data_IF_956614930017
#
_entry.id   IF_956614930017
#
_cell.length_a   1.000
_cell.length_b   1.000
_cell.length_c   1.000
_cell.angle_alpha   90.00
_cell.angle_beta   90.00
_cell.angle_gamma   90.00
#
_symmetry.space_group_name_H-M   'P 1'
#
loop_
_entity.id
_entity.type
_entity.pdbx_description
1 polymer ?
#
# COMPACT_ATOMS: atom_id res chain seq x y z
N UNK A 1 17.90 24.43 -2.50
CA UNK A 1 16.82 25.38 -1.37
C UNK A 1 17.28 23.99 -0.29
N UNK A 2 17.57 24.10 0.78
CA UNK A 2 17.67 22.92 1.96
C UNK A 2 16.08 22.83 2.25
N UNK A 3 15.46 21.81 2.14
CA UNK A 3 14.19 21.27 2.61
C UNK A 3 14.57 20.73 4.07
N UNK A 4 13.81 21.63 4.92
CA UNK A 4 13.40 21.41 6.16
C UNK A 4 12.70 20.47 6.70
N UNK A 5 13.24 18.91 6.69
CA UNK A 5 12.62 18.26 6.90
C UNK A 5 11.50 18.30 8.25
N UNK A 6 10.52 18.33 8.05
CA UNK A 6 9.41 18.40 9.12
C UNK A 6 9.42 17.11 10.64
N UNK A 7 10.08 15.78 10.05
CA UNK A 7 10.97 14.75 11.06
C UNK A 7 11.80 14.27 11.38
N UNK A 8 13.13 15.23 11.54
CA UNK A 8 14.25 14.71 11.83
C UNK A 8 14.52 14.96 12.97
N UNK A 9 13.61 14.64 14.04
CA UNK A 9 13.45 14.90 15.38
C UNK A 9 13.96 13.38 15.79
N UNK A 10 14.86 13.48 16.27
CA UNK A 10 15.99 12.36 17.18
C UNK A 10 15.27 11.51 18.27
N UNK A 11 13.98 11.70 18.90
CA UNK A 11 13.22 11.00 19.13
C UNK A 11 11.95 10.53 18.43
N UNK A 12 11.83 10.25 17.18
CA UNK A 12 11.14 10.00 16.14
C UNK A 12 12.22 8.20 15.82
N UNK A 13 13.17 7.67 16.05
CA UNK A 13 13.23 6.74 15.99
C UNK A 13 12.28 5.58 14.62
N UNK A 14 13.65 5.19 13.82
CA UNK A 14 12.41 4.46 12.94
C UNK A 14 11.16 5.41 11.58
N UNK A 15 11.19 6.32 11.47
CA UNK A 15 10.13 7.27 10.65
C UNK A 15 10.59 7.71 9.68
N UNK A 16 12.09 7.13 9.30
CA UNK A 16 12.60 6.98 7.82
C UNK A 16 11.79 6.45 6.65
N UNK A 17 11.43 4.80 6.98
CA UNK A 17 10.37 4.36 6.19
C UNK A 17 8.90 5.92 5.52
N UNK A 18 8.51 5.80 7.22
CA UNK A 18 7.21 6.76 6.57
C UNK A 18 7.50 8.00 5.55
N UNK A 19 8.52 8.65 6.02
CA UNK A 19 8.94 9.63 5.14
C UNK A 19 9.02 9.25 3.49
N UNK A 20 9.84 8.64 3.48
CA UNK A 20 9.87 7.65 2.33
C UNK A 20 8.26 7.31 1.83
N UNK A 21 7.55 7.06 2.18
CA UNK A 21 5.88 6.78 2.11
C UNK A 21 5.23 7.75 1.63
N UNK A 22 5.55 8.77 2.38
CA UNK A 22 5.15 10.06 2.40
C UNK A 22 5.32 10.83 0.92
N UNK A 23 6.50 10.68 0.62
CA UNK A 23 7.34 10.96 -0.58
C UNK A 23 6.54 10.68 -2.15
N UNK A 24 6.39 9.34 -1.51
CA UNK A 24 6.08 7.94 -2.38
C UNK A 24 4.50 8.82 -3.11
N UNK A 25 3.79 8.94 -1.89
CA UNK A 25 2.00 9.28 -2.12
C UNK A 25 1.79 10.92 -2.65
N UNK A 26 2.77 12.10 -1.67
CA UNK A 26 2.71 12.92 -2.37
C UNK A 26 3.05 13.39 -4.20
N UNK A 27 4.03 12.62 -4.84
CA UNK A 27 3.73 12.13 -6.30
C UNK A 27 3.11 11.86 -6.73
N UNK A 28 2.29 10.83 -6.02
CA UNK A 28 1.46 10.43 -6.93
C UNK A 28 -0.29 11.01 -6.90
N UNK A 29 -0.32 11.95 -6.16
CA UNK A 29 -1.50 12.92 -5.81
C UNK A 29 -1.53 13.52 -7.05
N UNK A 30 -1.06 13.64 -8.26
CA UNK A 30 -1.16 14.58 -9.21
C UNK A 30 -1.90 14.25 -10.32
N UNK A 31 -2.20 12.95 -10.34
CA UNK A 31 -3.25 13.06 -11.29
C UNK A 31 -4.80 12.41 -10.59
N UNK A 32 -5.98 13.38 -10.97
CA UNK A 32 -6.81 13.44 -10.05
C UNK A 32 -8.22 12.69 -10.35
N UNK A 33 -7.64 12.00 -11.63
CA UNK A 33 -8.36 11.24 -12.32
C UNK A 33 -8.14 9.43 -12.38
N UNK A 34 -9.17 8.45 -11.54
CA UNK A 34 -10.98 8.27 -11.43
C UNK A 34 -10.93 9.02 -9.68
N UNK A 35 -11.91 9.68 -9.88
CA UNK A 35 -12.04 10.03 -8.80
C UNK A 35 -12.58 9.29 -7.73
N UNK A 36 -12.06 9.18 -6.61
CA UNK A 36 -12.36 8.41 -5.51
C UNK A 36 -12.92 8.89 -3.77
N UNK A 37 -13.78 8.17 -3.66
CA UNK A 37 -14.00 8.28 -2.02
C UNK A 37 -13.19 7.19 -1.20
N UNK A 38 -13.19 7.36 0.25
CA UNK A 38 -12.48 6.31 1.39
C UNK A 38 -14.04 7.10 2.46
N UNK A 39 -14.33 5.09 2.99
CA UNK A 39 -15.52 5.45 3.73
C UNK A 39 -15.17 5.09 4.80
N UNK A 40 -15.76 4.94 6.26
CA UNK A 40 -15.62 4.08 7.10
C UNK A 40 -17.37 3.17 7.03
N UNK A 41 -17.44 1.90 6.89
CA UNK A 41 -18.38 1.30 6.74
C UNK A 41 -19.07 0.46 8.01
N UNK A 42 -18.53 0.76 9.28
CA UNK A 42 -18.49 0.25 10.60
C UNK A 42 -17.59 0.67 11.54
N UNK A 43 -17.47 0.04 12.66
CA UNK A 43 -15.90 -0.10 13.56
C UNK A 43 -15.06 -0.43 13.18
N UNK A 44 -14.56 -1.43 12.03
CA UNK A 44 -13.71 -1.51 11.61
C UNK A 44 -13.66 -1.80 10.28
N UNK A 45 -14.52 -1.48 9.48
CA UNK A 45 -14.65 -1.66 8.13
C UNK A 45 -14.53 -0.36 7.53
N UNK A 46 -13.72 -0.50 6.18
CA UNK A 46 -13.40 1.08 5.39
C UNK A 46 -13.33 0.52 3.68
N UNK A 47 -14.31 1.11 2.99
CA UNK A 47 -14.29 1.17 1.54
C UNK A 47 -13.74 2.19 1.02
N UNK A 48 -13.05 1.80 -0.29
CA UNK A 48 -12.85 2.49 -1.37
C UNK A 48 -13.72 2.75 -2.04
N UNK A 49 -13.84 3.30 -3.03
CA UNK A 49 -15.25 3.62 -3.90
C UNK A 49 -14.58 4.80 -5.56
N UNK A 50 -13.88 3.70 -6.68
CA UNK A 50 -13.67 4.72 -7.40
C UNK A 50 -14.80 4.70 -8.59
N UNK A 51 -14.48 5.78 -9.27
CA UNK A 51 -15.73 6.23 -10.24
C UNK A 51 -15.27 5.49 -11.74
N UNK A 52 -15.58 4.48 -11.92
CA UNK A 52 -15.11 4.08 -13.41
C UNK A 52 -15.93 3.32 -14.66
N UNK A 53 -16.95 4.50 -14.41
CA UNK A 53 -17.91 4.59 -15.49
C UNK A 53 -17.13 4.33 -16.93
N UNK A 54 -17.77 3.81 -17.52
CA UNK A 54 -17.22 3.13 -19.35
C UNK A 54 -15.91 2.04 -19.08
N UNK A 55 -15.27 1.22 -18.09
CA UNK A 55 -15.03 0.21 -18.15
C UNK A 55 -15.47 -0.79 -17.37
N UNK A 56 -15.15 -1.79 -18.86
CA UNK A 56 -16.12 -2.98 -18.65
C UNK A 56 -14.84 -4.07 -17.03
N UNK A 57 -15.58 -4.89 -16.93
CA UNK A 57 -14.83 -5.93 -15.80
C UNK A 57 -13.37 -6.33 -16.56
N UNK A 58 -13.52 -7.05 -17.36
CA UNK A 58 -12.33 -7.04 -18.29
C UNK A 58 -10.91 -5.85 -18.60
N UNK A 59 -11.40 -4.80 -18.68
CA UNK A 59 -10.42 -3.43 -18.66
C UNK A 59 -9.79 -3.25 -17.72
N UNK A 60 -10.45 -3.68 -16.13
CA UNK A 60 -10.10 -3.50 -14.63
C UNK A 60 -9.40 -4.55 -14.47
N UNK A 61 -8.15 -4.43 -13.29
CA UNK A 61 -7.08 -4.67 -12.88
C UNK A 61 -7.11 -4.40 -11.34
N UNK A 62 -6.68 -5.47 -10.47
CA UNK A 62 -6.44 -4.66 -9.44
C UNK A 62 -5.75 -6.03 -8.55
N UNK A 63 -4.38 -5.44 -8.33
CA UNK A 63 -3.04 -6.22 -6.84
C UNK A 63 -3.33 -5.86 -6.07
N UNK A 64 -2.48 -6.91 -5.28
CA UNK A 64 -2.18 -6.07 -4.09
C UNK A 64 -1.10 -7.01 -3.53
N UNK A 65 0.22 -5.73 -3.84
CA UNK A 65 1.52 -6.06 -4.14
C UNK A 65 2.18 -5.37 -2.43
N UNK A 66 2.56 -5.99 -1.78
CA UNK A 66 2.87 -5.61 -0.36
C UNK A 66 1.63 -5.31 0.60
N UNK A 67 1.59 -4.27 0.83
CA UNK A 67 0.56 -3.23 1.63
C UNK A 67 -0.47 -2.23 0.70
N UNK A 68 -0.02 -2.25 -0.61
CA UNK A 68 -0.65 -1.29 -1.79
C UNK A 68 -1.14 -2.27 -2.28
N UNK A 69 -2.77 -1.53 -2.64
CA UNK A 69 -3.67 -1.72 -3.69
C UNK A 69 -3.13 -1.20 -4.71
N UNK A 70 -3.12 -2.02 -5.85
CA UNK A 70 -2.88 -0.79 -7.00
C UNK A 70 -4.23 -1.87 -8.30
N UNK A 71 -4.74 -0.22 -8.56
CA UNK A 71 -6.31 -0.48 -9.98
C UNK A 71 -5.56 -0.26 -10.71
N UNK A 72 -5.57 -0.37 -12.15
CA UNK A 72 -5.39 -0.28 -13.10
C UNK A 72 -6.51 -0.48 -14.24
N UNK A 73 -6.78 0.79 -14.89
CA UNK A 73 -7.72 0.64 -15.91
C UNK A 73 -7.16 0.79 -17.47
N UNK A 74 -7.86 0.11 -18.68
CA UNK A 74 -7.63 0.56 -19.39
C UNK A 74 -8.86 0.01 -20.79
N UNK A 75 -8.63 0.89 -21.53
CA UNK A 75 -10.05 0.99 -22.09
C UNK A 75 -9.26 0.40 -23.33
N UNK A 76 -9.48 -0.78 -24.52
CA UNK A 76 -9.36 -0.77 -25.69
C UNK A 76 -9.88 0.17 -26.82
N UNK A 77 -9.31 0.93 -27.76
CA UNK A 77 -9.24 1.64 -28.81
C UNK A 77 -9.96 0.94 -30.05
N UNK A 78 -11.00 0.99 -30.64
CA UNK A 78 -11.85 0.40 -31.33
C UNK A 78 -11.27 1.13 -32.89
N UNK A 79 -10.53 0.22 -33.37
CA UNK A 79 -10.00 0.94 -34.25
C UNK A 79 -10.91 1.40 -35.37
N UNK A 80 -11.04 2.40 -36.36
CA UNK A 80 -11.81 2.42 -37.72
C UNK A 80 -12.68 3.34 -37.29
N UNK A 81 -13.19 3.66 -36.15
CA UNK A 81 -14.00 4.88 -35.77
C UNK A 81 -13.69 6.47 -36.00
N UNK A 82 -14.44 7.20 -37.13
CA UNK A 82 -14.81 8.64 -37.66
C UNK A 82 -15.07 8.96 -36.24
N UNK A 83 -14.50 9.66 -35.47
CA UNK A 83 -15.27 11.03 -34.45
C UNK A 83 -14.95 12.17 -35.35
N UNK A 84 -16.12 13.03 -35.49
CA UNK A 84 -16.73 14.24 -35.67
C UNK A 84 -16.38 14.96 -34.52
N UNK A 85 -16.28 14.66 -33.47
CA UNK A 85 -15.56 15.45 -31.76
C UNK A 85 -16.01 14.33 -30.98
N UNK A 86 -14.87 14.21 -29.95
CA UNK A 86 -14.31 13.31 -29.16
C UNK A 86 -13.66 13.82 -27.81
N UNK A 87 -15.18 13.99 -26.92
CA UNK A 87 -14.76 14.37 -25.50
C UNK A 87 -14.53 13.57 -24.68
N UNK A 88 -14.85 12.08 -25.08
CA UNK A 88 -14.09 10.98 -24.02
C UNK A 88 -13.47 10.07 -24.77
N UNK A 89 -12.13 10.15 -24.35
CA UNK A 89 -11.17 9.58 -25.13
C UNK A 89 -10.94 8.59 -23.87
N UNK A 90 -10.39 7.40 -24.61
CA UNK A 90 -10.51 5.81 -24.11
C UNK A 90 -9.07 6.31 -23.13
N UNK A 91 -9.11 5.99 -21.79
CA UNK A 91 -8.46 6.60 -20.58
C UNK A 91 -7.66 5.62 -20.27
N UNK A 92 -6.50 5.22 -19.84
CA UNK A 92 -5.73 4.77 -19.26
C UNK A 92 -5.73 5.54 -17.91
N UNK A 93 -5.90 4.39 -17.16
CA UNK A 93 -5.40 5.01 -15.42
C UNK A 93 -4.43 3.58 -14.43
N UNK A 94 -3.83 4.27 -13.73
CA UNK A 94 -3.48 3.39 -12.36
C UNK A 94 -3.44 4.64 -11.34
N UNK A 95 -3.96 3.81 -9.86
CA UNK A 95 -4.72 4.19 -8.93
C UNK A 95 -3.77 3.14 -7.90
N UNK A 96 -3.26 4.05 -6.83
CA UNK A 96 -2.45 3.09 -6.27
C UNK A 96 -2.99 3.83 -4.96
N UNK A 97 -3.38 2.67 -3.87
CA UNK A 97 -3.63 2.85 -2.26
C UNK A 97 -2.65 2.43 -1.29
N UNK A 98 -2.37 2.81 -0.29
CA UNK A 98 -1.03 2.70 0.77
C UNK A 98 -2.09 2.13 1.92
N UNK A 99 -1.76 0.60 2.30
CA UNK A 99 -2.01 0.29 3.38
C UNK A 99 -1.63 0.27 4.58
N UNK A 100 -2.30 0.69 6.18
CA UNK A 100 -1.88 0.52 6.90
C UNK A 100 -1.72 -0.91 7.56
N UNK A 101 -0.35 -1.21 8.38
CA UNK A 101 -0.20 -2.49 8.52
C UNK A 101 -1.20 -3.49 9.75
N UNK A 102 -1.57 -4.39 8.75
CA UNK A 102 -2.78 -5.36 9.42
C UNK A 102 -4.14 -5.14 8.79
N UNK A 103 -4.46 -4.36 7.71
CA UNK A 103 -5.70 -4.24 6.64
C UNK A 103 -5.33 -5.14 5.65
N UNK A 104 -7.36 -6.09 5.46
CA UNK A 104 -7.14 -6.43 4.60
C UNK A 104 -8.16 -6.15 3.56
N UNK A 105 -7.82 -6.54 2.61
CA UNK A 105 -8.98 -6.96 1.68
C UNK A 105 -10.18 -7.76 1.52
N UNK A 106 -11.25 -7.76 1.67
CA UNK A 106 -12.60 -8.59 2.23
C UNK A 106 -13.33 -8.67 0.50
N UNK A 107 -13.45 -7.95 0.16
CA UNK A 107 -13.89 -7.70 -1.52
C UNK A 107 -13.79 -7.17 -2.35
N UNK A 108 -13.98 -6.96 -3.64
CA UNK A 108 -14.72 -6.26 -4.59
C UNK A 108 -15.30 -6.58 -5.75
N UNK A 109 -16.33 -4.79 -5.77
CA UNK A 109 -17.49 -4.98 -6.77
C UNK A 109 -17.65 -3.97 -7.78
N UNK A 110 -17.94 -4.60 -8.97
CA UNK A 110 -17.95 -3.59 -10.00
C UNK A 110 -19.52 -3.31 -10.15
N UNK A 111 -20.11 -1.65 -9.57
CA UNK A 111 -21.57 -2.02 -10.12
C UNK A 111 -21.53 -0.38 -10.55
N UNK A 112 -22.66 -0.52 -11.22
CA UNK A 112 -23.33 1.05 -11.82
C UNK A 112 -21.97 1.80 -12.21
N UNK A 113 -20.80 1.75 -12.66
CA UNK A 113 -19.62 2.44 -12.91
C UNK A 113 -18.83 2.74 -11.74
N UNK A 114 -18.76 2.16 -10.38
CA UNK A 114 -18.64 2.54 -9.17
C UNK A 114 -17.50 0.85 -8.91
N UNK A 115 -16.31 1.09 -9.03
CA UNK A 115 -15.52 -0.12 -7.80
C UNK A 115 -15.94 0.36 -6.66
N UNK A 116 -16.06 -0.98 -6.06
CA UNK A 116 -15.96 -0.88 -4.47
C UNK A 116 -15.09 -1.98 -4.13
N UNK A 117 -14.15 -1.42 -2.89
CA UNK A 117 -13.04 -2.42 -2.37
C UNK A 117 -13.66 -1.98 -0.98
N UNK A 118 -13.85 -3.30 -0.45
CA UNK A 118 -14.09 -3.34 0.54
C UNK A 118 -12.69 -4.19 1.25
N UNK A 119 -12.67 -3.62 2.91
CA UNK A 119 -11.11 -3.44 3.84
C UNK A 119 -11.92 -3.54 5.25
N UNK A 120 -11.24 -4.90 5.68
CA UNK A 120 -11.21 -5.10 7.57
C UNK A 120 -10.15 -4.29 8.04
N UNK A 121 -9.90 -3.75 9.04
CA UNK A 121 -8.76 -2.93 10.15
C UNK A 121 -9.10 -4.26 11.01
N UNK A 122 -7.80 -4.65 11.34
CA UNK A 122 -8.10 -6.16 12.06
C UNK A 122 -7.98 -5.14 13.69
N UNK A 123 -8.65 -6.18 14.82
CA UNK A 123 -9.30 -5.50 16.21
C UNK A 123 -7.17 -5.75 16.95
N UNK A 124 -6.87 -4.34 16.82
CA UNK A 124 -5.53 -3.93 17.32
C UNK A 124 -5.95 -4.47 19.18
N UNK A 125 -5.50 -5.75 19.35
CA UNK A 125 -5.42 -5.52 20.92
C UNK A 125 -3.96 -5.25 21.91
N UNK A 126 -3.53 -3.85 22.42
CA UNK A 126 -2.89 -3.18 22.94
C UNK A 126 -2.06 -4.13 23.65
N UNK A 127 -1.02 -5.11 23.52
CA UNK A 127 -0.44 -5.52 24.98
C UNK A 127 0.69 -4.64 25.00
N UNK A 128 0.70 -4.43 25.90
CA UNK A 128 1.62 -3.45 27.18
C UNK A 128 2.46 -3.99 27.79
N UNK A 129 3.87 -3.92 27.46
CA UNK A 129 4.71 -4.78 28.45
C UNK A 129 5.91 -3.86 29.06
N UNK A 130 5.98 -4.39 30.14
CA UNK A 130 7.11 -3.36 30.38
C UNK A 130 8.75 -4.32 30.53
N UNK A 131 9.48 -3.19 30.39
CA UNK A 131 10.82 -3.57 29.48
C UNK A 131 11.42 -3.26 30.77
N UNK A 132 12.17 -4.57 31.31
CA UNK A 132 13.26 -4.71 32.28
C UNK A 132 14.33 -3.77 31.74
N UNK A 133 15.12 -3.21 32.96
CA UNK A 133 16.52 -2.39 32.85
C UNK A 133 17.42 -3.02 33.22
N UNK A 134 18.25 -3.61 32.16
CA UNK A 134 19.39 -4.63 32.94
C UNK A 134 20.74 -3.50 32.85
N UNK A 135 21.53 -4.23 34.38
CA UNK A 135 22.67 -3.76 34.22
C UNK A 135 23.55 -3.80 33.31
N UNK A 136 24.50 -3.10 32.79
CA UNK A 136 25.11 -3.24 30.95
C UNK A 136 26.23 -4.27 30.84
N UNK A 137 26.38 -5.89 31.13
CA UNK A 137 27.33 -6.39 30.95
C UNK A 137 26.89 -6.98 29.39
N UNK A 138 27.78 -6.07 28.45
CA UNK A 138 27.56 -6.44 26.97
C UNK A 138 27.76 -8.37 27.11
N UNK A 139 26.92 -8.99 27.11
CA UNK A 139 26.82 -10.15 26.36
C UNK A 139 27.16 -10.33 24.48
N UNK A 140 28.55 -10.33 24.85
CA UNK A 140 29.19 -10.59 23.21
C UNK A 140 28.31 -12.01 23.08
N UNK A 141 27.56 -11.67 21.58
CA UNK A 141 26.68 -12.97 20.94
C UNK A 141 27.77 -13.66 20.53
N UNK A 142 27.60 -14.92 21.22
CA UNK A 142 28.56 -16.28 20.87
C UNK A 142 28.26 -16.36 19.32
N UNK A 143 28.88 -16.51 18.28
CA UNK A 143 28.76 -16.51 17.09
C UNK A 143 29.05 -17.66 17.31
N UNK A 144 27.80 -18.98 16.85
CA UNK A 144 28.58 -20.69 17.20
C UNK A 144 29.76 -20.86 15.81
N UNK A 145 30.74 -21.18 16.01
CA UNK A 145 31.85 -21.16 15.34
C UNK A 145 31.77 -22.45 15.34
N UNK A 146 31.07 -23.76 14.76
CA UNK A 146 31.26 -25.12 14.44
C UNK A 146 32.35 -25.51 13.60
N UNK A 147 33.61 -25.26 14.37
CA UNK A 147 34.79 -25.88 13.89
C UNK A 147 35.05 -26.99 14.22
N UNK A 148 35.15 -28.09 13.28
CA UNK A 148 35.30 -29.24 13.66
C UNK A 148 36.95 -29.60 12.86
N UNK A 149 37.85 -29.91 13.65
CA UNK A 149 39.12 -30.26 13.03
C UNK A 149 39.03 -31.98 13.01
N UNK A 150 40.12 -32.30 11.96
CA UNK A 150 40.00 -33.72 11.63
C UNK A 150 40.34 -34.85 12.37
N UNK A 151 39.67 -36.24 12.14
CA UNK A 151 40.35 -37.72 13.19
C UNK A 151 40.08 -38.41 11.83
N UNK A 152 41.78 -38.72 11.54
CA UNK A 152 42.23 -39.71 11.49
C UNK A 152 42.30 -41.69 11.72
N UNK A 153 41.92 -42.54 10.36
CA UNK A 153 42.20 -43.86 10.45
C UNK A 153 41.53 -44.72 11.37
N UNK A 154 40.83 -45.41 10.42
CA UNK A 154 41.05 -46.72 10.40
C UNK A 154 40.29 -47.72 8.82
#
# INVERSE_FOLDING_TARGET
MNRVTLFNSPLLLGFDHFERLHDRVAKSAHDGYPPHNIEAIGEHGLRITLAVAGFAREDLHITLEDNQIVIRGQQAEEAGKVYLHRGIAARQFQRNFVLAEGIVVTGATLDSGLLSIDLARPQHNPVSRTIEIRNGELTQPQTAAKRTPPGESR
#
